data_IF_118314846081
#
_entry.id   IF_118314846081
#
_cell.length_a   1.000
_cell.length_b   1.000
_cell.length_c   1.000
_cell.angle_alpha   90.00
_cell.angle_beta   90.00
_cell.angle_gamma   90.00
#
_symmetry.space_group_name_H-M   'P 1'
#
loop_
_entity.id
_entity.type
_entity.pdbx_description
1 polymer ?
#
# COMPACT_ATOMS: atom_id res chain seq x y z
N UNK A 1 -13.54 15.47 28.32
CA UNK A 1 -12.24 15.17 28.58
C UNK A 1 -11.76 13.71 27.58
N UNK A 2 -10.81 13.13 27.09
CA UNK A 2 -10.70 11.73 26.34
C UNK A 2 -10.59 10.78 27.19
N UNK A 3 -11.26 10.17 27.62
CA UNK A 3 -11.05 8.83 28.54
C UNK A 3 -9.99 8.07 28.12
N UNK A 4 -9.33 7.48 29.32
CA UNK A 4 -8.30 6.30 29.33
C UNK A 4 -8.54 5.16 28.41
N UNK A 5 -9.48 5.05 28.52
CA UNK A 5 -10.05 3.37 27.01
C UNK A 5 -10.32 4.09 25.65
N UNK A 6 -10.60 5.80 25.52
CA UNK A 6 -10.75 6.34 24.60
C UNK A 6 -9.05 6.13 23.52
N UNK A 7 -8.52 6.73 24.73
CA UNK A 7 -6.49 6.89 24.52
C UNK A 7 -6.47 5.73 24.02
N UNK A 8 -6.47 4.54 24.48
CA UNK A 8 -6.16 3.31 23.80
C UNK A 8 -6.41 3.12 22.82
N UNK A 9 -7.62 2.95 22.14
CA UNK A 9 -7.65 3.20 21.12
C UNK A 9 -7.29 3.99 20.02
N UNK A 10 -6.81 5.10 20.35
CA UNK A 10 -6.05 6.01 19.67
C UNK A 10 -4.74 5.57 19.66
N UNK A 11 -3.89 5.40 20.71
CA UNK A 11 -2.97 5.01 20.30
C UNK A 11 -2.43 3.67 19.47
N UNK A 12 -3.52 2.93 19.95
CA UNK A 12 -3.22 1.22 19.05
C UNK A 12 -3.57 1.52 17.84
N UNK A 13 -4.38 2.89 17.30
CA UNK A 13 -4.84 2.75 15.53
C UNK A 13 -3.40 3.50 15.45
N UNK A 14 -3.43 4.53 15.83
CA UNK A 14 -2.17 5.19 15.32
C UNK A 14 -0.96 3.88 15.15
N UNK A 15 -0.78 3.43 15.66
CA UNK A 15 0.27 1.99 15.95
C UNK A 15 0.08 1.25 14.64
N UNK A 16 -1.27 1.26 14.45
CA UNK A 16 -1.55 0.04 13.44
C UNK A 16 -1.31 0.64 12.18
N UNK A 17 -1.60 2.18 11.62
CA UNK A 17 -0.84 3.03 11.24
C UNK A 17 0.48 3.09 10.32
N UNK A 18 1.25 3.09 11.47
CA UNK A 18 2.84 3.43 11.60
C UNK A 18 3.12 1.90 10.86
N UNK A 19 2.42 0.72 11.49
CA UNK A 19 3.12 -0.86 11.25
C UNK A 19 2.34 -1.32 9.60
N UNK A 20 1.47 -1.09 9.37
CA UNK A 20 0.75 -0.85 8.06
C UNK A 20 1.62 -0.24 7.23
N UNK A 21 2.52 0.92 7.15
CA UNK A 21 2.81 1.59 6.69
C UNK A 21 4.72 1.02 6.45
N UNK A 22 5.02 0.18 7.57
CA UNK A 22 5.90 -0.55 7.67
C UNK A 22 6.32 -2.09 6.61
N UNK A 23 4.96 -2.63 6.69
CA UNK A 23 4.76 -3.63 6.14
C UNK A 23 4.90 -3.23 4.76
N UNK A 24 3.77 -2.33 4.56
CA UNK A 24 3.72 -1.31 2.43
C UNK A 24 5.83 -1.69 2.46
N UNK A 25 6.33 -0.83 3.76
CA UNK A 25 8.24 -0.95 3.29
C UNK A 25 8.23 -2.16 3.09
N UNK A 26 8.37 -3.11 3.82
CA UNK A 26 8.70 -4.75 3.63
C UNK A 26 8.18 -5.17 2.22
N UNK A 27 7.25 -5.51 1.95
CA UNK A 27 6.44 -5.47 1.08
C UNK A 27 7.76 -4.96 -0.25
N UNK A 28 7.89 -3.39 -0.42
CA UNK A 28 8.75 -2.92 -1.12
C UNK A 28 10.19 -3.68 -1.27
N UNK A 29 10.59 -3.87 -0.32
CA UNK A 29 12.01 -4.47 -0.23
C UNK A 29 12.00 -6.09 -0.75
N UNK A 30 11.13 -6.79 -1.05
CA UNK A 30 10.30 -7.90 -0.84
C UNK A 30 10.52 -8.05 -2.18
N UNK A 31 9.83 -6.92 -3.18
CA UNK A 31 10.00 -6.57 -4.51
C UNK A 31 10.55 -6.20 -4.77
N UNK A 32 11.76 -5.63 -4.34
CA UNK A 32 12.83 -4.92 -5.21
C UNK A 32 14.03 -6.25 -5.04
N UNK A 33 13.96 -6.33 -4.44
CA UNK A 33 14.93 -7.66 -4.07
C UNK A 33 14.54 -9.07 -4.72
N UNK A 34 13.82 -8.79 -5.44
CA UNK A 34 13.04 -10.32 -6.03
C UNK A 34 12.64 -11.33 -5.13
N UNK A 35 12.40 -11.16 -4.22
CA UNK A 35 12.51 -12.47 -3.07
C UNK A 35 10.64 -12.36 -3.13
N UNK A 36 9.84 -12.01 -3.80
CA UNK A 36 8.25 -11.69 -3.61
C UNK A 36 7.47 -14.08 -4.06
N UNK A 37 8.93 -14.48 -4.56
CA UNK A 37 8.58 -15.69 -4.55
C UNK A 37 9.13 -16.69 -3.87
N UNK A 38 10.01 -16.27 -2.66
CA UNK A 38 10.59 -16.89 -1.79
C UNK A 38 9.99 -17.99 -0.92
N UNK A 39 8.59 -17.91 -0.87
CA UNK A 39 8.13 -18.44 -0.15
C UNK A 39 6.40 -19.26 -0.51
N UNK A 40 6.78 -20.23 -1.33
CA UNK A 40 6.18 -20.85 -2.20
C UNK A 40 4.12 -21.42 -2.05
N UNK A 41 4.08 -21.82 -0.57
CA UNK A 41 2.98 -22.33 0.35
C UNK A 41 2.88 -20.67 1.03
N UNK A 42 1.15 -20.82 1.25
CA UNK A 42 1.07 -19.92 2.77
C UNK A 42 0.09 -20.69 3.79
N UNK A 43 -0.01 -20.86 4.54
CA UNK A 43 0.44 -19.99 5.92
C UNK A 43 1.85 -20.08 5.92
N UNK A 44 2.34 -21.38 5.61
CA UNK A 44 3.73 -21.64 5.76
C UNK A 44 4.98 -21.42 4.93
N UNK A 45 5.77 -21.70 5.07
CA UNK A 45 7.09 -21.26 4.23
C UNK A 45 7.52 -22.53 3.60
N UNK A 46 8.01 -23.59 2.74
CA UNK A 46 8.28 -24.57 2.28
C UNK A 46 7.55 -25.57 3.11
N UNK A 47 6.45 -25.94 3.82
CA UNK A 47 5.58 -26.49 4.39
C UNK A 47 5.94 -26.75 5.84
N UNK A 48 7.09 -25.75 6.40
CA UNK A 48 7.27 -25.55 7.64
C UNK A 48 6.74 -24.01 8.21
N UNK A 49 6.94 -23.85 9.59
CA UNK A 49 6.31 -22.63 10.32
C UNK A 49 7.85 -21.56 10.43
N UNK A 50 9.00 -22.58 10.41
CA UNK A 50 10.24 -21.41 10.34
C UNK A 50 10.88 -22.54 9.12
N UNK A 51 10.83 -21.10 8.46
CA UNK A 51 11.43 -21.30 7.15
C UNK A 51 12.69 -22.37 7.03
N UNK A 52 13.24 -23.28 6.27
CA UNK A 52 14.36 -24.09 5.73
C UNK A 52 15.42 -22.52 5.77
N UNK A 53 16.59 -23.52 6.40
CA UNK A 53 18.27 -22.27 6.07
C UNK A 53 19.33 -22.94 5.18
N UNK A 54 18.63 -24.16 4.26
CA UNK A 54 19.45 -24.63 3.15
C UNK A 54 18.85 -26.13 2.42
N UNK A 55 19.43 -25.69 1.07
CA UNK A 55 18.01 -26.91 0.32
C UNK A 55 18.48 -27.94 0.82
N UNK A 56 19.08 -28.95 1.36
CA UNK A 56 19.36 -30.29 1.83
C UNK A 56 17.94 -30.29 2.90
N UNK A 57 17.29 -29.67 3.20
CA UNK A 57 15.80 -29.51 4.49
C UNK A 57 14.78 -29.63 3.19
N UNK A 58 14.85 -29.79 1.97
CA UNK A 58 13.75 -29.75 1.39
C UNK A 58 13.59 -31.27 0.44
N UNK A 59 12.54 -31.57 0.30
CA UNK A 59 12.20 -33.00 -0.10
C UNK A 59 13.05 -32.50 -1.94
N UNK A 60 13.37 -33.60 -2.61
CA UNK A 60 14.38 -33.72 -3.79
C UNK A 60 13.24 -33.73 -4.41
N UNK A 61 11.97 -33.51 -4.70
CA UNK A 61 10.86 -32.80 -5.64
C UNK A 61 10.62 -32.21 -5.27
N UNK A 62 10.84 -30.92 -4.41
CA UNK A 62 10.03 -30.13 -3.75
C UNK A 62 9.60 -29.20 -5.28
N UNK A 63 10.37 -28.68 -6.16
CA UNK A 63 9.90 -28.29 -7.45
C UNK A 63 8.63 -28.28 -8.06
N UNK A 64 8.44 -29.52 -8.56
CA UNK A 64 7.18 -30.29 -9.02
C UNK A 64 6.37 -29.90 -8.03
N UNK A 65 6.21 -30.45 -6.53
CA UNK A 65 5.48 -30.15 -5.93
C UNK A 65 4.86 -28.86 -5.53
N UNK A 66 5.39 -27.90 -5.44
CA UNK A 66 5.04 -26.22 -5.37
C UNK A 66 4.47 -25.88 -6.25
N UNK A 67 4.86 -26.03 -7.85
CA UNK A 67 3.94 -25.95 -9.07
C UNK A 67 3.02 -26.59 -9.24
N UNK A 68 2.90 -27.95 -8.69
CA UNK A 68 1.76 -28.50 -9.10
C UNK A 68 0.37 -27.97 -7.67
N UNK A 69 1.16 -27.09 -6.81
CA UNK A 69 0.06 -26.49 -5.95
C UNK A 69 0.17 -25.17 -6.44
N UNK A 70 0.73 -24.58 -7.17
CA UNK A 70 0.83 -23.30 -7.95
C UNK A 70 -0.53 -23.08 -8.48
N UNK A 71 -0.54 -24.51 -9.79
CA UNK A 71 -1.20 -24.46 -10.67
C UNK A 71 -2.95 -24.94 -10.04
N UNK A 72 -2.80 -25.49 -9.11
CA UNK A 72 -4.44 -26.04 -8.47
C UNK A 72 -4.78 -24.58 -8.09
N UNK A 73 -4.22 -23.72 -7.08
CA UNK A 73 -4.54 -22.85 -6.55
C UNK A 73 -4.86 -21.26 -7.68
N UNK A 74 -4.22 -21.34 -8.97
CA UNK A 74 -4.48 -20.48 -9.41
C UNK A 74 -6.22 -20.73 -10.64
N UNK A 75 -6.17 -22.07 -10.56
CA UNK A 75 -7.27 -22.88 -11.49
C UNK A 75 -8.49 -22.35 -9.96
N UNK A 76 -8.35 -21.95 -9.20
CA UNK A 76 -9.55 -22.16 -7.94
C UNK A 76 -9.95 -20.41 -8.63
N UNK A 77 -8.76 -20.39 -8.41
CA UNK A 77 -8.49 -18.12 -8.62
C UNK A 77 -9.49 -18.07 -9.58
N UNK A 78 -9.26 -18.70 -11.06
CA UNK A 78 -9.49 -18.40 -12.47
C UNK A 78 -11.22 -18.90 -12.08
N UNK A 79 -11.53 -19.84 -11.76
CA UNK A 79 -13.27 -19.97 -11.45
C UNK A 79 -13.75 -19.02 -10.89
N UNK A 80 -13.42 -18.35 -10.15
CA UNK A 80 -13.94 -17.55 -9.11
C UNK A 80 -13.71 -15.68 -9.83
N UNK A 81 -12.45 -15.72 -10.63
CA UNK A 81 -12.86 -14.69 -12.23
C UNK A 81 -13.73 -15.47 -12.86
N UNK A 82 -13.80 -16.07 -13.10
CA UNK A 82 -15.13 -15.95 -14.35
C UNK A 82 -16.50 -15.98 -13.24
N UNK A 83 -16.64 -16.63 -12.82
CA UNK A 83 -17.80 -16.35 -11.88
C UNK A 83 -18.49 -14.68 -11.41
N UNK A 84 -17.66 -14.04 -11.38
CA UNK A 84 -17.58 -12.47 -11.82
C UNK A 84 -17.44 -12.00 -13.00
N UNK A 85 -17.29 -12.95 -14.36
CA UNK A 85 -17.48 -12.36 -15.93
C UNK A 85 -16.40 -11.88 -16.11
N UNK A 86 -15.06 -12.26 -15.30
CA UNK A 86 -14.00 -11.85 -15.78
C UNK A 86 -12.76 -13.33 -16.55
N UNK A 87 -14.15 -13.93 -17.70
CA UNK A 87 -13.17 -14.72 -18.42
C UNK A 87 -11.90 -14.28 -18.94
N UNK A 88 -11.60 -13.66 -19.70
CA UNK A 88 -10.55 -12.99 -20.18
C UNK A 88 -8.95 -13.10 -19.42
N UNK A 89 -9.70 -13.01 -17.65
CA UNK A 89 -8.40 -12.44 -16.79
C UNK A 89 -8.22 -13.89 -16.17
N UNK A 90 -9.53 -14.63 -16.55
CA UNK A 90 -9.23 -15.77 -15.29
C UNK A 90 -7.92 -17.02 -16.76
N UNK A 91 -8.50 -16.55 -18.35
CA UNK A 91 -7.93 -17.23 -19.13
C UNK A 91 -6.42 -16.83 -19.29
N UNK A 92 -6.40 -15.97 -19.37
CA UNK A 92 -4.82 -14.82 -18.97
C UNK A 92 -4.16 -15.92 -17.70
N UNK A 93 -4.61 -15.72 -16.88
CA UNK A 93 -4.13 -16.90 -15.59
C UNK A 93 -3.64 -18.52 -16.24
N UNK A 94 -4.70 -19.22 -16.54
CA UNK A 94 -4.16 -20.53 -17.14
C UNK A 94 -3.70 -20.80 -18.57
N UNK A 95 -3.18 -19.81 -18.96
CA UNK A 95 -2.31 -19.55 -19.89
C UNK A 95 -0.77 -18.98 -20.57
N UNK A 96 -0.73 -18.39 -18.68
CA UNK A 96 0.69 -17.77 -18.29
C UNK A 96 1.69 -19.13 -17.78
N UNK A 97 2.33 -19.53 -18.77
CA UNK A 97 3.97 -20.37 -18.82
C UNK A 97 4.33 -20.02 -17.47
N UNK A 98 4.92 -18.37 -17.43
CA UNK A 98 5.96 -18.17 -16.19
C UNK A 98 5.30 -19.00 -14.82
N UNK A 99 3.84 -19.21 -14.85
CA UNK A 99 3.45 -19.96 -13.69
C UNK A 99 3.97 -21.54 -13.36
N UNK A 100 4.18 -21.88 -14.33
CA UNK A 100 4.91 -23.32 -14.28
C UNK A 100 6.35 -23.63 -14.20
N UNK A 101 7.21 -22.53 -14.06
CA UNK A 101 8.73 -22.46 -14.10
C UNK A 101 8.75 -22.26 -12.50
N UNK A 102 9.71 -23.48 -12.02
CA UNK A 102 9.80 -23.75 -10.51
C UNK A 102 11.08 -22.19 -10.11
N UNK A 103 10.86 -21.66 -8.93
CA UNK A 103 11.87 -20.75 -8.65
C UNK A 103 12.85 -21.81 -7.89
N UNK A 104 14.35 -21.47 -7.89
CA UNK A 104 15.49 -21.98 -7.14
C UNK A 104 15.35 -21.63 -5.49
N UNK A 105 15.74 -22.70 -4.50
CA UNK A 105 15.68 -22.25 -2.90
C UNK A 105 16.52 -21.09 -2.95
N UNK A 106 16.34 -19.77 -2.50
CA UNK A 106 17.75 -19.29 -1.70
C UNK A 106 16.91 -18.82 -0.24
N UNK A 107 17.92 -18.56 0.72
CA UNK A 107 17.72 -18.73 2.00
C UNK A 107 17.34 -17.31 1.98
N UNK A 108 17.62 -16.50 1.38
CA UNK A 108 18.05 -15.10 2.17
C UNK A 108 16.67 -14.46 1.26
N UNK A 109 16.21 -14.64 0.29
CA UNK A 109 14.77 -14.42 -0.52
C UNK A 109 14.07 -15.00 0.42
N UNK A 110 14.02 -16.68 0.61
CA UNK A 110 12.65 -16.93 1.38
C UNK A 110 12.24 -16.19 2.87
N UNK A 111 13.53 -15.93 3.95
CA UNK A 111 13.61 -15.64 4.83
C UNK A 111 13.02 -14.09 4.80
N UNK A 112 13.36 -13.46 3.78
CA UNK A 112 12.78 -11.63 3.16
C UNK A 112 11.53 -11.90 3.02
N UNK A 113 11.03 -12.45 2.58
CA UNK A 113 9.61 -13.11 2.40
C UNK A 113 8.78 -13.65 3.27
N UNK A 114 9.58 -14.21 4.26
CA UNK A 114 8.80 -14.96 5.51
C UNK A 114 8.61 -14.20 6.51
N UNK A 115 9.58 -12.46 6.39
CA UNK A 115 9.68 -11.48 7.47
C UNK A 115 8.60 -10.77 7.05
N UNK A 116 8.30 -10.35 6.39
CA UNK A 116 7.13 -9.78 5.33
C UNK A 116 5.61 -10.43 6.12
N UNK A 117 5.88 -11.52 5.91
CA UNK A 117 4.60 -12.04 6.21
C UNK A 117 4.14 -11.94 7.73
N UNK A 118 4.97 -12.27 8.53
CA UNK A 118 5.35 -11.87 9.96
C UNK A 118 5.08 -10.44 10.23
N UNK A 119 5.34 -9.63 9.05
CA UNK A 119 4.67 -8.15 9.56
C UNK A 119 3.60 -7.55 9.19
N UNK A 120 2.49 -8.92 8.08
CA UNK A 120 1.60 -8.99 8.07
C UNK A 120 0.59 -8.91 9.13
N UNK A 121 1.13 -10.40 9.86
CA UNK A 121 0.13 -11.34 10.97
C UNK A 121 0.42 -9.95 11.91
N UNK A 122 1.27 -9.41 12.38
CA UNK A 122 1.43 -8.12 12.98
C UNK A 122 0.61 -6.95 12.99
N UNK A 123 0.19 -6.55 11.85
CA UNK A 123 -1.10 -6.18 11.44
C UNK A 123 -2.57 -6.32 11.63
N UNK A 124 -2.45 -7.87 11.57
CA UNK A 124 -3.69 -8.26 11.70
C UNK A 124 -4.25 -7.91 13.36
N UNK A 125 -2.93 -8.69 14.19
CA UNK A 125 -2.70 -8.45 15.70
C UNK A 125 -3.76 -6.84 16.05
N UNK A 126 -2.72 -5.78 15.54
CA UNK A 126 -2.88 -5.17 15.87
C UNK A 126 -4.90 -3.83 15.54
N UNK A 127 -5.46 -4.61 14.73
CA UNK A 127 -6.44 -4.31 13.89
C UNK A 127 -7.28 -5.49 14.71
N UNK A 128 -7.45 -6.65 15.78
CA UNK A 128 -7.90 -6.63 16.37
C UNK A 128 -8.24 -6.38 17.74
N UNK A 129 -6.63 -5.72 18.07
CA UNK A 129 -6.60 -5.04 19.13
C UNK A 129 -7.74 -3.93 19.14
N UNK A 130 -7.15 -2.71 17.88
CA UNK A 130 -8.56 -1.85 17.49
C UNK A 130 -9.77 -2.59 17.61
N UNK A 131 -10.26 -3.19 17.09
CA UNK A 131 -11.97 -3.56 17.07
C UNK A 131 -11.98 -3.69 18.89
N UNK A 132 -11.15 -4.53 19.34
CA UNK A 132 -11.64 -4.72 20.90
C UNK A 132 -11.68 -3.39 21.62
N UNK A 133 -10.86 -2.19 21.60
CA UNK A 133 -10.99 -1.20 21.94
C UNK A 133 -12.13 0.01 20.96
N UNK A 134 -12.43 -0.11 19.93
CA UNK A 134 -13.44 0.25 19.35
C UNK A 134 -15.44 0.45 20.14
N UNK A 135 -15.02 -1.09 20.66
CA UNK A 135 -16.47 -1.24 21.73
C UNK A 135 -16.84 0.16 22.67
N UNK A 136 -15.39 0.81 23.26
CA UNK A 136 -15.61 1.89 23.88
C UNK A 136 -16.66 2.97 23.71
N UNK A 137 -16.87 3.11 21.87
CA UNK A 137 -17.27 4.27 21.25
C UNK A 137 -18.96 3.52 20.98
N UNK A 138 -19.49 2.23 21.73
CA UNK A 138 -20.81 2.15 21.24
C UNK A 138 -22.24 2.42 21.64
N UNK A 139 -22.10 3.99 22.41
CA UNK A 139 -22.91 4.66 22.94
C UNK A 139 -22.88 5.91 21.96
N UNK A 140 -21.62 6.49 21.72
CA UNK A 140 -21.37 7.75 21.19
C UNK A 140 -20.82 7.62 19.46
N UNK A 141 -20.31 6.55 18.72
CA UNK A 141 -19.81 6.17 17.87
C UNK A 141 -19.93 4.95 16.93
N UNK A 142 -20.59 4.39 16.62
CA UNK A 142 -20.89 3.29 16.13
C UNK A 142 -20.17 3.22 14.93
N UNK A 143 -20.24 4.34 13.93
CA UNK A 143 -19.18 3.97 12.82
C UNK A 143 -17.56 3.30 13.08
N UNK A 144 -17.15 4.20 13.94
CA UNK A 144 -15.82 3.06 14.55
C UNK A 144 -15.68 1.93 15.06
N UNK A 145 -16.62 1.37 15.44
CA UNK A 145 -16.80 -0.69 15.91
C UNK A 145 -17.29 -1.17 14.42
N UNK A 146 -18.03 -0.67 13.28
CA UNK A 146 -18.44 -0.65 12.14
C UNK A 146 -17.19 -1.18 11.32
N UNK A 147 -16.53 -0.01 11.05
CA UNK A 147 -15.10 0.40 10.35
C UNK A 147 -14.16 -0.54 10.65
N UNK A 148 -14.08 -0.52 12.23
CA UNK A 148 -12.79 -1.58 12.77
C UNK A 148 -12.61 -2.69 12.59
N UNK A 149 -14.51 -3.65 12.59
CA UNK A 149 -14.64 -4.86 11.98
C UNK A 149 -14.32 -4.74 10.62
N UNK A 150 -14.64 -3.83 9.55
CA UNK A 150 -14.73 -4.15 7.96
C UNK A 150 -13.24 -4.16 7.92
N UNK A 151 -13.04 -3.36 8.71
CA UNK A 151 -10.83 -3.49 8.18
C UNK A 151 -10.06 -4.69 8.85
N UNK A 152 -10.61 -5.63 9.56
CA UNK A 152 -10.30 -7.09 10.18
C UNK A 152 -10.60 -7.58 8.60
N UNK A 153 -11.95 -7.87 8.00
CA UNK A 153 -12.52 -8.46 7.08
C UNK A 153 -11.33 -8.16 5.86
N UNK A 154 -11.12 -6.74 5.35
CA UNK A 154 -10.39 -6.23 4.42
C UNK A 154 -8.94 -6.89 4.37
N UNK A 155 -8.70 -6.96 5.96
CA UNK A 155 -7.04 -7.15 5.99
C UNK A 155 -6.92 -9.08 5.79
N UNK A 156 -8.15 -9.63 6.12
CA UNK A 156 -8.18 -11.10 5.69
C UNK A 156 -7.90 -11.15 4.43
N UNK A 157 -9.04 -10.14 3.81
CA UNK A 157 -8.91 -10.96 2.06
C UNK A 157 -7.29 -10.25 1.31
N UNK A 158 -7.11 -9.34 2.16
CA UNK A 158 -5.99 -8.67 1.64
C UNK A 158 -4.45 -10.23 1.81
N UNK A 159 -4.53 -10.46 3.06
CA UNK A 159 -4.05 -11.75 3.25
C UNK A 159 -4.10 -12.39 1.94
N UNK A 160 -4.95 -13.27 1.92
CA UNK A 160 -5.74 -14.40 0.59
C UNK A 160 -5.37 -13.56 -0.54
N UNK A 161 -5.01 -12.92 -0.89
CA UNK A 161 -4.87 -11.73 -2.49
C UNK A 161 -3.64 -11.69 -2.04
N UNK A 162 -2.64 -11.68 -1.23
CA UNK A 162 -1.37 -11.31 -1.15
C UNK A 162 -0.70 -13.14 -1.64
N UNK A 163 -1.19 -14.41 -0.87
CA UNK A 163 -1.49 -15.51 -1.72
C UNK A 163 -1.20 -15.86 -2.96
N UNK A 164 -2.64 -14.85 -3.42
CA UNK A 164 -2.64 -15.14 -5.09
C UNK A 164 -1.45 -14.34 -5.66
N UNK A 165 -1.27 -13.25 -5.32
CA UNK A 165 0.18 -12.59 -5.71
C UNK A 165 1.38 -13.44 -6.09
N UNK A 166 1.32 -14.45 -5.47
CA UNK A 166 2.41 -15.29 -4.75
C UNK A 166 2.66 -16.48 -5.87
N UNK A 167 0.91 -17.19 -6.06
CA UNK A 167 0.52 -18.40 -7.09
C UNK A 167 0.76 -17.95 -8.17
N UNK A 168 0.25 -16.06 -8.75
CA UNK A 168 0.09 -16.19 -10.14
C UNK A 168 1.49 -15.53 -10.52
N UNK A 169 2.74 -16.22 -9.97
CA UNK A 169 3.88 -15.16 -10.22
C UNK A 169 4.13 -14.12 -10.39
N UNK A 170 3.71 -13.24 -9.40
CA UNK A 170 3.49 -11.93 -9.30
C UNK A 170 3.02 -11.09 -10.49
N UNK A 171 1.67 -11.94 -11.19
CA UNK A 171 1.04 -10.98 -12.03
C UNK A 171 0.39 -9.64 -11.76
N UNK A 172 0.91 -8.62 -12.73
CA UNK A 172 1.10 -7.11 -11.94
C UNK A 172 -0.79 -6.58 -11.53
N UNK A 173 -1.09 -6.98 -12.54
CA UNK A 173 -2.59 -6.18 -12.41
C UNK A 173 -3.06 -7.20 -10.74
N UNK A 174 -2.44 -8.19 -10.47
CA UNK A 174 -3.26 -8.85 -8.94
C UNK A 174 -2.33 -7.94 -8.09
N UNK A 175 -0.94 -7.28 -8.00
CA UNK A 175 -0.17 -7.05 -7.26
C UNK A 175 -0.52 -5.37 -7.01
N UNK A 176 -0.98 -4.83 -8.18
CA UNK A 176 -1.63 -3.68 -7.63
C UNK A 176 -3.11 -3.71 -7.54
N UNK A 177 -3.77 -4.50 -7.67
CA UNK A 177 -5.14 -4.83 -6.60
C UNK A 177 -4.88 -5.10 -5.22
N UNK A 178 -3.70 -6.15 -5.22
CA UNK A 178 -2.95 -5.76 -3.34
C UNK A 178 -2.61 -4.47 -2.88
N UNK A 179 -2.27 -4.12 -3.75
CA UNK A 179 -1.14 -2.42 -3.43
C UNK A 179 -2.98 -1.68 -3.23
N UNK A 180 -3.63 -1.23 -4.00
CA UNK A 180 -4.89 -0.58 -3.78
C UNK A 180 -5.72 -0.71 -2.34
N UNK A 181 -6.11 -2.16 -2.09
CA UNK A 181 -6.45 -2.39 -0.82
C UNK A 181 -5.73 -2.61 0.27
N UNK A 182 -4.08 -2.11 0.26
CA UNK A 182 -3.58 -2.08 1.51
C UNK A 182 -3.80 -0.27 1.66
N UNK A 183 -3.94 0.71 0.84
CA UNK A 183 -4.84 2.31 0.86
C UNK A 183 -5.86 2.01 1.48
N UNK A 184 -6.98 1.07 1.37
CA UNK A 184 -8.37 1.32 1.77
C UNK A 184 -8.21 1.10 2.85
N UNK A 185 -7.33 0.03 3.06
CA UNK A 185 -6.93 -0.48 4.65
C UNK A 185 -6.59 0.44 5.52
N UNK A 186 -5.37 1.11 5.21
CA UNK A 186 -4.60 2.62 5.60
C UNK A 186 -6.22 3.68 5.76
N UNK A 187 -6.71 3.71 4.44
CA UNK A 187 -7.78 4.96 4.64
C UNK A 187 -9.02 4.76 5.90
N UNK A 188 -9.59 3.41 6.36
CA UNK A 188 -9.83 3.62 7.59
C UNK A 188 -9.30 3.35 8.82
N UNK A 189 -8.26 3.03 8.86
CA UNK A 189 -7.60 3.43 9.90
C UNK A 189 -7.03 5.10 10.08
N UNK A 190 -6.83 5.28 9.37
CA UNK A 190 -6.66 7.08 9.16
C UNK A 190 -8.01 7.34 9.67
N UNK A 191 -9.42 6.99 8.86
CA UNK A 191 -10.11 7.77 9.28
C UNK A 191 -10.87 7.49 10.83
N UNK A 192 -10.78 6.31 11.00
CA UNK A 192 -11.41 5.94 12.66
C UNK A 192 -10.37 6.48 13.13
N UNK A 193 -9.15 6.94 13.41
CA UNK A 193 -8.13 7.13 14.06
C UNK A 193 -8.63 9.16 13.90
N UNK A 194 -9.06 9.45 12.75
CA UNK A 194 -9.46 11.18 13.57
C UNK A 194 -10.37 11.14 13.65
N UNK A 195 -11.14 10.35 13.77
CA UNK A 195 -12.53 10.25 14.14
C UNK A 195 -13.12 10.20 15.53
N UNK A 196 -12.10 9.27 16.12
CA UNK A 196 -11.53 9.35 17.33
C UNK A 196 -11.22 10.43 18.04
N UNK A 197 -10.06 10.73 17.27
CA UNK A 197 -9.10 12.11 17.90
C UNK A 197 -10.27 13.34 17.96
N UNK A 198 -10.85 13.74 17.01
CA UNK A 198 -11.99 14.71 16.78
C UNK A 198 -13.01 14.62 17.83
N UNK A 199 -14.14 13.45 17.99
CA UNK A 199 -15.43 13.00 18.68
C UNK A 199 -15.27 14.30 19.60
N UNK A 200 -14.12 14.62 20.99
CA UNK A 200 -14.49 15.43 22.30
C UNK A 200 -14.13 16.73 21.99
N UNK A 201 -13.71 17.03 20.91
CA UNK A 201 -13.39 18.39 20.04
C UNK A 201 -14.39 18.86 19.39
N UNK A 202 -14.25 20.43 19.92
CA UNK A 202 -15.80 21.47 19.00
C UNK A 202 -15.00 21.42 17.60
N UNK A 203 -16.07 21.48 16.68
CA UNK A 203 -15.58 21.92 15.15
C UNK A 203 -14.60 23.32 15.19
N UNK A 204 -13.65 23.06 14.33
CA UNK A 204 -13.21 24.73 13.95
C UNK A 204 -13.74 24.88 13.41
N UNK A 205 -13.53 26.66 13.52
CA UNK A 205 -14.76 27.60 12.88
C UNK A 205 -13.82 28.57 12.01
N UNK A 206 -13.31 28.45 10.87
CA UNK A 206 -12.28 29.53 10.81
C UNK A 206 -13.33 30.74 9.04
N UNK A 207 -12.72 32.18 9.07
CA UNK A 207 -13.71 33.11 8.44
C UNK A 207 -14.02 32.76 6.82
N UNK A 208 -12.85 31.96 6.57
CA UNK A 208 -12.52 31.79 4.85
C UNK A 208 -13.65 30.65 4.62
N UNK A 209 -13.81 30.67 3.32
CA UNK A 209 -14.64 30.17 2.76
C UNK A 209 -14.07 28.38 2.37
N UNK A 210 -14.70 27.22 2.54
CA UNK A 210 -13.07 26.12 3.17
C UNK A 210 -13.64 25.14 1.26
N UNK A 211 -15.53 25.31 1.03
CA UNK A 211 -15.99 24.13 -0.02
C UNK A 211 -14.64 24.32 -1.48
N UNK A 212 -13.84 25.17 -1.86
CA UNK A 212 -12.73 24.97 -2.98
C UNK A 212 -11.57 24.38 -2.59
N UNK A 213 -11.39 24.37 -1.18
CA UNK A 213 -10.35 23.69 -0.47
C UNK A 213 -10.72 22.07 -0.36
N UNK A 214 -12.25 22.37 -0.02
CA UNK A 214 -12.08 20.48 0.39
C UNK A 214 -12.26 19.65 -1.47
N UNK A 215 -12.79 20.65 -1.96
CA UNK A 215 -12.98 20.21 -3.74
C UNK A 215 -11.37 19.58 -4.25
N UNK A 216 -10.71 20.45 -3.99
CA UNK A 216 -9.30 20.76 -4.65
C UNK A 216 -8.02 19.81 -3.87
N UNK A 217 -8.53 19.61 -2.70
CA UNK A 217 -7.73 18.02 -1.85
C UNK A 217 -8.59 16.77 -2.20
N UNK A 218 -9.34 16.96 -2.47
CA UNK A 218 -10.19 15.47 -3.05
C UNK A 218 -9.95 14.94 -4.29
N UNK A 219 -9.66 16.46 -5.48
CA UNK A 219 -9.04 16.46 -6.82
C UNK A 219 -7.63 15.72 -6.37
N UNK A 220 -6.62 16.59 -5.43
CA UNK A 220 -5.36 15.99 -5.41
C UNK A 220 -4.91 14.73 -5.38
N UNK A 221 -5.96 14.14 -3.90
CA UNK A 221 -5.91 12.85 -3.93
C UNK A 221 -6.48 11.53 -4.89
N UNK A 222 -7.43 12.06 -5.57
CA UNK A 222 -7.87 11.02 -6.48
C UNK A 222 -6.64 11.35 -7.61
N UNK A 223 -5.80 12.55 -8.31
CA UNK A 223 -4.75 12.26 -9.06
C UNK A 223 -3.80 11.69 -8.56
N UNK A 224 -3.59 11.35 -7.07
CA UNK A 224 -2.55 10.83 -6.38
C UNK A 224 -2.58 9.18 -6.71
N UNK A 225 -3.86 8.80 -6.37
CA UNK A 225 -4.54 7.47 -6.64
C UNK A 225 -4.08 6.76 -8.15
N UNK A 226 -4.59 7.91 -9.24
CA UNK A 226 -4.31 7.84 -10.55
C UNK A 226 -2.46 7.54 -10.64
N UNK A 227 -1.93 8.82 -9.99
CA UNK A 227 -0.12 8.59 -10.24
C UNK A 227 0.09 7.07 -9.62
N UNK A 228 -0.61 6.57 -8.42
CA UNK A 228 0.26 5.53 -7.67
C UNK A 228 -0.05 3.89 -8.58
N UNK A 229 -1.10 4.20 -9.48
CA UNK A 229 -1.51 3.32 -10.67
C UNK A 229 -0.35 3.28 -11.07
N UNK A 230 -0.44 4.25 -12.62
CA UNK A 230 0.23 4.40 -13.33
C UNK A 230 2.26 4.19 -13.03
N UNK A 231 2.72 4.18 -11.71
CA UNK A 231 3.78 3.95 -11.23
C UNK A 231 3.57 2.01 -10.76
N UNK A 232 2.77 1.68 -10.42
CA UNK A 232 2.53 -0.23 -11.13
C UNK A 232 2.86 0.01 -12.76
N UNK A 233 2.33 0.96 -13.32
CA UNK A 233 2.42 0.30 -15.23
C UNK A 233 4.13 0.45 -15.24
N UNK A 234 4.68 1.53 -14.79
CA UNK A 234 6.34 1.77 -15.16
C UNK A 234 6.51 0.76 -14.78
N UNK A 235 6.03 0.47 -13.57
CA UNK A 235 6.91 -1.11 -12.75
C UNK A 235 7.37 -2.21 -13.60
N UNK A 236 6.04 -2.51 -13.65
CA UNK A 236 5.94 -3.80 -15.00
C UNK A 236 6.40 -3.63 -16.67
N UNK A 237 6.52 -2.11 -17.18
CA UNK A 237 7.13 -2.00 -17.83
C UNK A 237 8.31 -2.27 -17.80
N UNK A 238 9.12 -1.91 -16.86
CA UNK A 238 10.25 -2.23 -16.04
C UNK A 238 11.49 -3.64 -16.37
N UNK A 239 9.99 -4.25 -15.18
CA UNK A 239 10.67 -5.87 -15.49
C UNK A 239 10.51 -6.72 -16.61
N UNK A 240 9.68 -6.22 -17.49
CA UNK A 240 9.94 -7.25 -19.01
C UNK A 240 10.67 -6.30 -19.80
N UNK A 241 11.33 -5.41 -19.39
CA UNK A 241 12.75 -5.08 -20.30
C UNK A 241 13.99 -5.92 -19.33
N UNK A 242 13.53 -5.59 -17.70
CA UNK A 242 14.96 -6.14 -16.79
C UNK A 242 14.99 -7.66 -17.79
N UNK A 243 13.94 -8.45 -17.52
CA UNK A 243 14.06 -9.52 -17.95
C UNK A 243 14.62 -9.87 -19.17
N UNK A 244 13.98 -9.00 -20.37
CA UNK A 244 14.86 -9.23 -21.69
C UNK A 244 16.36 -8.89 -21.95
N UNK A 245 16.85 -7.79 -21.16
CA UNK A 245 18.08 -8.34 -20.83
C UNK A 245 18.94 -8.57 -19.88
N UNK A 246 18.29 -9.83 -19.51
CA UNK A 246 18.74 -10.42 -18.57
C UNK A 246 19.23 -10.27 -17.31
N UNK A 247 18.92 -8.82 -16.85
CA UNK A 247 18.81 -8.41 -15.52
C UNK A 247 20.45 -7.42 -15.63
N UNK A 248 20.49 -7.29 -16.64
CA UNK A 248 21.94 -6.37 -17.56
C UNK A 248 21.48 -5.11 -17.53
N UNK A 249 22.81 -4.30 -18.25
CA UNK A 249 22.19 -2.86 -18.31
C UNK A 249 21.13 -1.78 -17.51
N UNK A 250 21.36 -1.92 -16.30
CA UNK A 250 20.56 -1.36 -15.75
C UNK A 250 19.82 0.14 -15.88
N UNK A 251 21.19 0.82 -16.32
CA UNK A 251 20.75 2.49 -16.76
C UNK A 251 20.18 2.25 -17.90
N UNK A 252 20.02 1.50 -19.12
CA UNK A 252 19.00 1.51 -20.06
C UNK A 252 17.99 0.77 -19.79
N UNK A 253 17.27 0.84 -18.77
CA UNK A 253 15.97 0.23 -18.75
C UNK A 253 14.54 1.23 -19.01
N UNK A 254 15.02 2.56 -17.97
CA UNK A 254 13.91 3.53 -17.85
C UNK A 254 14.01 4.30 -19.37
N UNK A 255 14.76 4.29 -20.22
CA UNK A 255 15.11 4.85 -21.65
C UNK A 255 14.36 3.59 -22.44
N UNK A 256 13.71 2.41 -22.30
CA UNK A 256 13.05 1.85 -22.87
C UNK A 256 11.93 1.23 -22.95
N UNK A 257 11.27 2.11 -21.52
CA UNK A 257 9.81 2.11 -21.12
C UNK A 257 8.72 2.85 -22.05
N UNK A 258 9.24 3.98 -22.72
CA UNK A 258 8.76 4.43 -23.63
C UNK A 258 7.57 5.21 -22.81
N UNK A 259 6.72 5.14 -23.71
CA UNK A 259 5.41 6.20 -22.84
C UNK A 259 4.80 6.23 -21.57
N UNK A 260 4.61 4.71 -20.88
CA UNK A 260 4.13 5.09 -20.08
C UNK A 260 5.15 5.65 -18.83
N UNK A 261 6.61 5.51 -18.77
CA UNK A 261 7.35 6.63 -18.11
C UNK A 261 7.10 8.15 -18.33
N UNK A 262 6.99 8.71 -19.05
CA UNK A 262 6.58 9.87 -20.00
C UNK A 262 5.29 10.41 -18.92
N UNK A 263 3.86 9.30 -19.51
CA UNK A 263 2.88 9.56 -18.60
C UNK A 263 3.20 9.69 -17.25
N UNK A 264 3.80 8.50 -16.16
CA UNK A 264 4.14 8.55 -14.94
C UNK A 264 4.61 9.81 -14.64
N UNK A 265 5.78 10.49 -15.34
CA UNK A 265 6.34 11.92 -14.88
C UNK A 265 5.82 12.55 -15.47
N UNK A 266 4.87 12.71 -16.24
CA UNK A 266 4.28 14.54 -16.40
C UNK A 266 3.02 14.60 -15.55
N UNK A 267 2.44 13.69 -14.91
CA UNK A 267 1.07 13.35 -14.18
C UNK A 267 1.81 13.91 -12.70
N UNK A 268 3.45 12.92 -12.71
CA UNK A 268 4.03 13.39 -11.08
C UNK A 268 4.19 15.20 -10.91
N UNK A 269 4.32 16.05 -11.78
CA UNK A 269 4.84 17.21 -12.65
C UNK A 269 3.17 17.98 -11.72
N UNK A 270 2.01 17.26 -12.27
CA UNK A 270 1.00 18.07 -11.89
C UNK A 270 0.50 17.43 -10.23
N UNK A 271 1.04 16.16 -10.01
CA UNK A 271 0.88 15.89 -8.22
C UNK A 271 1.56 16.99 -7.56
N UNK A 272 2.75 17.21 -7.94
CA UNK A 272 3.58 18.58 -7.64
C UNK A 272 3.16 19.42 -7.16
N UNK A 273 2.14 20.04 -8.58
CA UNK A 273 1.90 21.22 -8.66
C UNK A 273 0.77 21.75 -7.66
N UNK A 274 -0.02 20.82 -7.64
CA UNK A 274 -1.60 20.44 -6.88
C UNK A 274 -1.04 20.25 -5.43
N UNK A 275 -0.37 19.23 -4.98
CA UNK A 275 0.11 19.49 -3.29
C UNK A 275 0.52 21.04 -3.15
N UNK A 276 1.36 21.52 -3.98
CA UNK A 276 1.79 23.49 -3.36
C UNK A 276 0.93 24.25 -3.50
N UNK A 277 0.05 24.46 -4.21
CA UNK A 277 -1.66 24.85 -4.20
C UNK A 277 -2.02 24.51 -2.94
N UNK A 278 -2.39 23.32 -2.60
CA UNK A 278 -2.71 22.56 -1.39
C UNK A 278 -2.09 23.39 -0.39
N UNK A 279 -1.07 23.39 -0.17
CA UNK A 279 -0.27 23.72 0.72
C UNK A 279 0.04 25.25 0.95
N UNK A 280 0.02 26.33 0.03
CA UNK A 280 -0.56 27.65 -0.41
C UNK A 280 -1.99 28.06 0.35
N UNK A 281 -3.35 26.91 -0.07
CA UNK A 281 -4.02 26.78 0.32
C UNK A 281 -4.30 26.87 1.86
N UNK A 282 -3.79 25.60 2.25
CA UNK A 282 -3.83 25.67 3.95
C UNK A 282 -3.34 27.08 4.67
N UNK A 283 -2.17 26.97 4.37
CA UNK A 283 -1.46 28.56 4.71
C UNK A 283 -2.33 29.53 4.93
N UNK A 284 -2.74 30.18 3.56
CA UNK A 284 -3.78 31.26 4.00
C UNK A 284 -4.79 31.14 5.00
N UNK A 285 -5.64 30.36 5.28
CA UNK A 285 -6.46 29.71 5.93
C UNK A 285 -6.27 28.84 7.54
N UNK A 286 -4.81 28.62 7.70
CA UNK A 286 -4.87 27.90 9.17
C UNK A 286 -3.25 28.81 9.71
N UNK A 287 -3.24 29.04 10.75
CA UNK A 287 -2.14 29.89 11.60
C UNK A 287 -1.14 28.86 12.60
N UNK A 288 -0.46 28.82 12.98
CA UNK A 288 0.33 28.25 14.12
C UNK A 288 0.44 27.47 14.29
N UNK A 289 0.77 26.44 15.31
CA UNK A 289 0.55 24.59 15.26
C UNK A 289 -0.91 24.27 15.07
N UNK A 290 -1.24 24.73 13.78
CA UNK A 290 -2.62 24.02 13.24
C UNK A 290 -2.40 22.26 13.23
N UNK A 291 -3.07 21.43 13.07
CA UNK A 291 -2.74 20.25 12.85
C UNK A 291 -2.93 20.24 11.35
N UNK A 292 -3.71 20.80 10.30
CA UNK A 292 -3.84 21.31 8.93
C UNK A 292 -2.39 21.04 8.17
N UNK A 293 -2.65 22.72 9.09
CA UNK A 293 -0.64 23.06 8.68
C UNK A 293 0.62 22.11 8.82
N UNK A 294 0.34 21.78 9.95
CA UNK A 294 1.08 20.50 10.12
C UNK A 294 1.61 19.50 9.31
N UNK A 295 0.32 19.09 9.70
CA UNK A 295 0.32 17.68 8.16
C UNK A 295 0.94 18.07 6.86
N UNK A 296 -0.31 19.53 6.26
CA UNK A 296 0.63 20.24 4.89
C UNK A 296 2.03 20.35 4.51
N UNK A 297 2.78 20.55 5.66
CA UNK A 297 4.32 20.42 5.85
C UNK A 297 5.06 19.17 5.94
N UNK A 298 4.40 18.11 6.48
CA UNK A 298 4.74 16.85 6.20
C UNK A 298 4.66 16.10 5.08
N UNK A 299 3.47 16.22 4.34
CA UNK A 299 3.39 16.54 2.64
C UNK A 299 4.28 16.75 1.47
N UNK A 300 4.79 18.33 2.23
CA UNK A 300 5.62 18.77 1.22
C UNK A 300 7.19 18.24 1.81
N UNK A 301 7.28 17.62 2.69
CA UNK A 301 8.68 17.03 3.12
C UNK A 301 8.62 15.20 2.51
N UNK A 302 7.65 14.62 2.57
CA UNK A 302 7.19 13.37 1.83
C UNK A 302 7.09 13.11 0.36
N UNK A 303 6.91 14.47 -0.30
CA UNK A 303 6.88 14.67 -2.08
C UNK A 303 8.01 14.92 -2.17
N UNK A 304 9.23 15.98 -1.66
CA UNK A 304 10.19 15.84 -1.60
C UNK A 304 10.81 14.65 -1.83
N UNK A 305 10.74 13.54 -0.82
CA UNK A 305 11.46 12.26 -0.73
C UNK A 305 10.84 11.61 -1.63
N UNK A 306 9.45 11.74 -2.53
CA UNK A 306 9.02 10.77 -3.80
C UNK A 306 9.49 11.81 -5.06
N UNK A 307 10.04 12.74 -5.32
CA UNK A 307 11.00 13.69 -6.38
C UNK A 307 12.32 12.67 -6.31
N UNK A 308 12.84 12.51 -5.36
CA UNK A 308 14.53 12.14 -4.87
C UNK A 308 14.32 11.10 -5.00
N UNK A 309 13.79 10.45 -4.62
CA UNK A 309 13.61 8.51 -4.92
C UNK A 309 13.01 8.36 -6.30
N UNK A 310 12.11 8.94 -6.96
CA UNK A 310 11.81 8.80 -8.15
C UNK A 310 12.58 9.46 -9.49
N UNK A 311 13.77 10.12 -9.07
CA UNK A 311 14.93 10.75 -9.87
C UNK A 311 16.26 9.55 -9.49
N UNK A 312 15.94 9.05 -8.35
CA UNK A 312 16.91 7.63 -8.46
C UNK A 312 16.69 6.71 -9.24
N UNK A 313 15.40 6.47 -9.33
CA UNK A 313 15.54 4.98 -9.80
C UNK A 313 15.29 5.46 -11.51
N UNK A 314 15.49 6.40 -12.09
CA UNK A 314 15.20 7.27 -13.17
C UNK A 314 16.82 7.51 -14.26
N UNK A 315 17.96 7.54 -12.86
CA UNK A 315 19.22 8.05 -13.32
C UNK A 315 19.93 7.12 -12.55
N UNK A 316 19.80 6.17 -11.01
CA UNK A 316 21.04 6.01 -10.61
C UNK A 316 20.70 4.31 -10.78
N UNK A 317 21.11 4.05 -12.26
CA UNK A 317 20.80 2.24 -12.15
C UNK A 317 19.73 1.50 -11.34
N UNK A 318 18.11 2.07 -11.46
CA UNK A 318 17.19 1.68 -10.40
C UNK A 318 17.68 0.96 -9.03
N UNK A 319 18.00 1.57 -8.25
CA UNK A 319 18.60 1.14 -6.76
C UNK A 319 17.40 0.39 -5.87
N UNK A 320 17.63 -0.49 -5.31
CA UNK A 320 16.45 -1.43 -5.12
C UNK A 320 15.50 -0.71 -3.76
N UNK A 321 16.82 0.17 -2.78
CA UNK A 321 16.47 1.17 -2.23
C UNK A 321 15.42 1.90 -1.89
N UNK A 322 16.08 2.28 -3.52
CA UNK A 322 14.93 4.01 -3.98
C UNK A 322 13.52 3.41 -4.24
N UNK A 323 13.53 2.08 -4.59
CA UNK A 323 12.28 1.68 -5.12
C UNK A 323 11.32 1.56 -3.71
N UNK A 324 12.18 0.53 -2.85
CA UNK A 324 11.44 0.55 -1.27
C UNK A 324 10.70 1.61 -0.72
N UNK A 325 11.41 2.81 -1.02
CA UNK A 325 11.39 4.21 -0.55
C UNK A 325 10.14 5.08 -0.98
N UNK A 326 10.36 4.64 -3.04
CA UNK A 326 9.69 5.51 -3.62
C UNK A 326 7.98 4.75 -3.54
N UNK A 327 7.64 3.77 -2.94
CA UNK A 327 6.41 2.71 -2.89
C UNK A 327 6.00 3.66 -1.32
N UNK A 328 6.86 3.40 -0.34
CA UNK A 328 6.53 3.95 0.90
C UNK A 328 5.72 5.43 1.07
N UNK A 329 6.52 5.79 0.46
CA UNK A 329 6.52 7.24 0.56
C UNK A 329 5.55 8.36 -0.33
N UNK A 330 5.33 7.55 -1.79
CA UNK A 330 3.75 7.73 -2.46
C UNK A 330 2.57 7.31 -0.90
N UNK A 331 3.02 6.15 -0.75
CA UNK A 331 1.86 5.39 0.26
C UNK A 331 1.48 6.89 1.84
N UNK A 332 2.81 7.01 1.97
CA UNK A 332 2.65 7.84 3.09
C UNK A 332 2.15 9.40 2.43
N UNK A 333 2.73 9.90 1.75
CA UNK A 333 1.64 11.11 0.38
C UNK A 333 0.55 11.11 0.71
N UNK A 334 -0.49 9.98 0.12
CA UNK A 334 -1.85 9.35 -0.01
C UNK A 334 -1.92 9.57 1.42
N UNK A 335 -1.17 8.93 2.34
CA UNK A 335 -2.34 9.25 3.92
C UNK A 335 -2.27 10.17 4.89
N UNK A 336 -1.42 11.44 4.47
CA UNK A 336 -0.97 13.01 4.72
C UNK A 336 -2.32 13.16 4.06
N UNK A 337 -2.54 13.40 2.59
CA UNK A 337 -3.23 13.99 2.04
C UNK A 337 -4.54 13.65 2.51
N UNK A 338 -4.95 12.30 2.84
CA UNK A 338 -6.41 11.89 3.30
C UNK A 338 -6.16 12.90 4.52
N UNK A 339 -5.38 12.30 5.44
CA UNK A 339 -5.73 13.04 6.79
C UNK A 339 -5.70 14.38 6.36
N UNK A 340 -5.43 14.76 6.36
CA UNK A 340 -5.84 16.64 6.22
C UNK A 340 -6.85 16.91 5.41
N UNK A 341 -7.58 16.01 4.35
CA UNK A 341 -8.53 16.63 3.64
C UNK A 341 -10.05 16.20 4.85
N UNK A 342 -9.77 14.77 5.68
CA UNK A 342 -10.27 14.67 6.79
C UNK A 342 -10.84 15.94 8.03
N UNK A 343 -9.27 16.46 8.50
CA UNK A 343 -8.85 17.35 9.41
C UNK A 343 -9.96 18.93 8.45
N UNK A 344 -9.73 19.41 7.14
CA UNK A 344 -10.43 20.50 6.43
C UNK A 344 -11.82 19.58 6.23
N UNK A 345 -12.19 18.87 6.32
CA UNK A 345 -13.83 18.55 5.94
C UNK A 345 -14.60 18.79 7.21
N UNK A 346 -14.06 18.83 8.40
CA UNK A 346 -14.46 19.08 9.66
C UNK A 346 -14.92 20.12 9.97
N UNK A 347 -13.96 21.31 9.10
CA UNK A 347 -13.81 22.98 9.51
C UNK A 347 -15.51 23.43 8.59
N UNK A 348 -16.09 24.14 9.62
CA UNK A 348 -16.97 24.89 9.54
C UNK A 348 -16.68 27.05 8.76
N UNK A 349 -17.02 26.94 7.80
CA UNK A 349 -17.03 29.02 7.72
C UNK A 349 -18.14 29.39 8.38
N UNK A 350 -17.47 30.23 9.39
CA UNK A 350 -17.67 31.37 10.19
C UNK A 350 -19.09 32.33 8.79
N UNK A 351 -20.55 31.99 9.77
CA UNK A 351 -21.71 32.47 9.26
C UNK A 351 -22.02 33.69 9.81
N UNK A 352 -21.47 34.76 9.36
CA UNK A 352 -21.80 36.40 9.97
C UNK A 352 -23.44 36.40 9.84
#
# INVERSE_FOLDING_TARGET
MVSRSEQRFIRINLITIIVTLLVILAGGIVRSTGSGMGCPDWPKCFDRYIPPTDVSQLPANYKEKYVAGRLKKNEKFAKYLESMGKVALADSIRHDKSITIPEEFNPTKTWTEYLNRLAGVAVGIFLILTVVYSFTYRKTAKRIIVLSILNILVVGYQGWLGSIVVSTNLAQWVVTVHMLLALVILAISIYTYNYAKQLSKAPSVIMYRIAWLKGFLFFTLVITIVQIVLGTEVREAVDVIAKSLAYGSKNTWISKVGEVFSSHRDLAILVVIANGVVYKMVIDRFSGKAAPLLTARFMLITLFVQLLSGFALAYIAFPPAAQALHILFSTLLFSLQFYLYLLVYRTSTYKQ
#
